data_IF_344044696338
#
_entry.id   IF_344044696338
#
_cell.length_a   1.000
_cell.length_b   1.000
_cell.length_c   1.000
_cell.angle_alpha   90.00
_cell.angle_beta   90.00
_cell.angle_gamma   90.00
#
_symmetry.space_group_name_H-M   'P 1'
#
loop_
_entity.id
_entity.type
_entity.pdbx_description
1 polymer ?
#
# COMPACT_ATOMS: atom_id res chain seq x y z
N UNK A 1 -15.71 7.97 7.13
CA UNK A 1 -15.39 7.27 6.33
C UNK A 1 -15.10 5.60 7.01
N UNK A 2 -16.32 4.78 6.56
CA UNK A 2 -16.71 3.66 7.05
C UNK A 2 -17.42 2.81 6.56
N UNK A 3 -18.47 2.99 5.52
CA UNK A 3 -19.02 1.87 4.94
C UNK A 3 -18.81 1.58 3.96
N UNK A 4 -17.62 1.87 3.13
CA UNK A 4 -17.44 1.09 1.62
C UNK A 4 -16.39 -0.01 1.37
N UNK A 5 -15.23 -0.23 3.08
CA UNK A 5 -14.37 -1.53 3.16
C UNK A 5 -14.35 -1.88 4.22
N UNK A 6 -14.43 -3.53 3.80
CA UNK A 6 -14.51 -4.27 5.12
C UNK A 6 -13.37 -4.48 5.89
N UNK A 7 -12.08 -4.21 4.97
CA UNK A 7 -10.55 -4.11 5.54
C UNK A 7 -9.76 -3.21 4.69
N UNK A 8 -9.31 -2.29 5.56
CA UNK A 8 -7.84 -1.53 4.87
C UNK A 8 -6.99 -2.09 5.14
N UNK A 9 -5.38 -2.40 4.58
CA UNK A 9 -4.25 -2.63 4.49
C UNK A 9 -3.13 -2.13 4.25
N UNK A 10 -2.56 -1.58 4.81
CA UNK A 10 -1.16 -1.32 4.68
C UNK A 10 0.16 -1.75 4.84
N UNK A 11 0.60 -1.84 3.78
CA UNK A 11 2.05 -2.69 3.84
C UNK A 11 3.26 -1.64 3.42
N UNK A 12 3.97 -1.39 4.05
CA UNK A 12 5.68 -1.12 3.66
C UNK A 12 6.41 -1.62 3.31
N UNK A 13 6.63 -1.64 1.85
CA UNK A 13 7.29 -2.90 1.03
C UNK A 13 8.92 -2.62 1.11
N UNK A 14 8.96 -0.71 1.20
CA UNK A 14 10.86 -0.93 0.95
C UNK A 14 12.00 -1.33 0.26
N UNK A 15 13.36 -0.77 0.04
CA UNK A 15 13.71 -1.29 -1.14
C UNK A 15 14.46 -3.02 -1.04
N UNK A 16 13.82 -3.77 0.26
CA UNK A 16 14.52 -4.82 -0.07
C UNK A 16 13.04 -6.12 0.21
N UNK A 17 12.06 -5.41 0.04
CA UNK A 17 11.16 -6.65 0.25
C UNK A 17 10.85 -7.75 -0.89
N UNK A 18 10.83 -8.96 -0.10
CA UNK A 18 10.35 -9.80 -0.83
C UNK A 18 8.59 -10.28 -1.19
N UNK A 19 8.26 -11.16 -1.98
CA UNK A 19 7.09 -11.45 -2.09
C UNK A 19 6.81 -12.20 -0.90
N UNK A 20 7.53 -13.08 -0.36
CA UNK A 20 6.93 -13.86 0.96
C UNK A 20 7.09 -12.76 1.99
N UNK A 21 8.04 -11.35 2.22
CA UNK A 21 7.69 -10.24 3.31
C UNK A 21 6.33 -9.74 3.44
N UNK A 22 6.21 -9.21 2.05
CA UNK A 22 5.16 -8.51 1.76
C UNK A 22 3.64 -9.34 1.98
N UNK A 23 3.34 -10.73 1.67
CA UNK A 23 2.40 -11.70 2.04
C UNK A 23 2.36 -12.22 3.43
N UNK A 24 3.62 -11.56 4.14
CA UNK A 24 3.35 -12.08 5.64
C UNK A 24 2.60 -10.64 5.91
N UNK A 25 2.99 -9.73 5.66
CA UNK A 25 2.48 -8.36 6.26
C UNK A 25 1.00 -8.58 6.03
N UNK A 26 0.74 -8.84 4.55
CA UNK A 26 -1.01 -8.89 4.44
C UNK A 26 -1.45 -9.88 5.17
N UNK A 27 -0.98 -11.34 5.05
CA UNK A 27 -1.46 -12.32 6.35
C UNK A 27 -1.96 -12.05 7.31
N UNK A 28 -0.95 -11.26 8.23
CA UNK A 28 -1.09 -10.75 9.73
C UNK A 28 -2.48 -9.64 9.88
N UNK A 29 -2.46 -8.70 8.46
CA UNK A 29 -3.74 -7.52 8.40
C UNK A 29 -5.21 -8.57 8.45
N UNK A 30 -4.86 -9.66 7.55
CA UNK A 30 -6.69 -10.12 6.97
C UNK A 30 -6.58 -11.28 8.58
N UNK A 31 -6.06 -11.51 9.11
CA UNK A 31 -5.94 -12.92 10.55
C UNK A 31 -5.63 -13.90 10.40
N UNK A 32 -4.54 -14.26 8.94
CA UNK A 32 -3.97 -15.09 8.88
C UNK A 32 -2.25 -15.87 9.31
N UNK A 33 -2.66 -15.64 10.97
CA UNK A 33 -1.46 -15.93 11.58
C UNK A 33 -0.73 -17.15 11.44
N UNK A 34 -1.11 -18.21 11.35
CA UNK A 34 -0.60 -19.33 10.90
C UNK A 34 0.72 -19.48 9.87
N UNK A 35 0.69 -18.43 9.03
CA UNK A 35 1.30 -18.38 7.73
C UNK A 35 3.04 -18.03 8.44
N UNK A 36 2.74 -17.80 9.14
CA UNK A 36 4.41 -17.24 9.92
C UNK A 36 4.92 -18.68 9.61
N UNK A 37 4.73 -19.62 9.92
CA UNK A 37 5.53 -20.70 10.50
C UNK A 37 6.54 -21.75 9.43
N UNK A 38 6.88 -21.01 8.55
CA UNK A 38 7.96 -21.49 7.53
C UNK A 38 7.30 -22.26 6.57
N UNK A 39 6.57 -22.89 6.72
CA UNK A 39 6.14 -24.20 5.95
C UNK A 39 5.58 -24.29 4.74
N UNK A 40 5.09 -23.13 4.59
CA UNK A 40 4.22 -22.65 3.20
C UNK A 40 5.08 -22.19 1.82
N UNK A 41 4.97 -22.22 1.08
CA UNK A 41 5.70 -21.82 0.26
C UNK A 41 4.95 -20.76 -0.17
N UNK A 42 5.42 -19.86 -1.32
CA UNK A 42 4.70 -18.72 -1.85
C UNK A 42 3.96 -18.35 -2.48
N UNK A 43 3.35 -20.14 -3.23
CA UNK A 43 2.17 -19.97 -4.11
C UNK A 43 1.31 -20.44 -3.22
N UNK A 44 1.50 -21.43 -1.75
CA UNK A 44 0.37 -21.42 -0.92
C UNK A 44 0.05 -20.66 -0.26
N UNK A 45 1.15 -19.62 0.30
CA UNK A 45 0.48 -18.23 0.46
C UNK A 45 -0.21 -17.45 -0.21
N UNK A 46 -0.01 -17.23 -1.06
CA UNK A 46 -0.70 -16.35 -2.51
C UNK A 46 -2.10 -16.75 -2.26
N UNK A 47 -2.25 -18.83 -2.46
CA UNK A 47 -3.65 -18.78 -2.65
C UNK A 47 -4.14 -18.83 -1.10
N UNK A 48 -4.13 -18.79 0.26
CA UNK A 48 -4.41 -18.30 0.99
C UNK A 48 -5.00 -16.82 1.27
N UNK A 49 -3.97 -15.82 1.32
CA UNK A 49 -4.55 -14.27 1.05
C UNK A 49 -5.17 -14.39 0.17
N UNK A 50 -5.15 -14.86 -1.29
CA UNK A 50 -6.16 -14.53 -2.19
C UNK A 50 -7.77 -15.40 -1.77
N UNK A 51 -7.83 -16.29 -1.14
CA UNK A 51 -9.04 -17.18 -0.71
C UNK A 51 -10.00 -16.17 0.20
N UNK A 52 -9.36 -15.39 0.85
CA UNK A 52 -9.56 -14.33 2.33
C UNK A 52 -10.27 -13.12 1.13
N UNK A 53 -9.11 -12.23 0.55
CA UNK A 53 -9.40 -11.38 0.09
C UNK A 53 -10.34 -11.48 -1.04
N UNK A 54 -10.71 -12.28 -2.18
CA UNK A 54 -11.72 -12.55 -2.78
C UNK A 54 -13.12 -12.17 -2.58
N UNK A 55 -13.41 -12.31 -0.97
CA UNK A 55 -14.62 -12.53 -0.67
C UNK A 55 -14.99 -11.16 0.29
N UNK A 56 -13.83 -10.43 0.33
CA UNK A 56 -14.18 -9.42 1.01
C UNK A 56 -13.92 -7.41 0.68
N UNK A 57 -15.22 -6.88 0.48
CA UNK A 57 -14.62 -4.97 0.19
C UNK A 57 -13.20 -4.92 0.77
N UNK A 58 -11.81 -4.55 0.34
CA UNK A 58 -10.66 -4.30 0.72
C UNK A 58 -10.09 -3.15 -0.44
N UNK A 59 -9.43 -2.05 0.49
CA UNK A 59 -7.92 -1.03 0.29
C UNK A 59 -7.00 -1.89 0.64
N UNK A 60 -6.18 -1.86 -0.28
CA UNK A 60 -4.48 -1.91 0.16
C UNK A 60 -3.80 -0.79 -0.48
N UNK A 61 -2.44 -0.63 0.56
CA UNK A 61 -2.01 0.43 0.46
C UNK A 61 -0.63 -0.20 0.19
N UNK A 62 0.12 0.09 -0.43
CA UNK A 62 1.61 -0.35 -0.62
C UNK A 62 2.45 0.78 -0.75
N UNK A 63 2.99 1.12 0.53
CA UNK A 63 4.15 2.04 0.93
C UNK A 63 5.14 1.32 0.25
N UNK A 64 5.98 3.07 -0.14
CA UNK A 64 7.69 2.88 -0.84
C UNK A 64 7.78 1.64 -1.73
N UNK A 65 6.82 1.59 -2.96
CA UNK A 65 7.85 0.09 -3.64
C UNK A 65 8.87 0.93 -4.67
N UNK A 66 9.42 0.34 -4.59
CA UNK A 66 11.09 0.65 -5.44
C UNK A 66 11.11 -0.05 -6.57
N UNK A 67 10.07 -1.37 -6.62
CA UNK A 67 10.25 -2.35 -8.29
C UNK A 67 8.42 -3.11 -8.65
N UNK A 68 8.34 -3.13 -9.64
CA UNK A 68 6.82 -3.57 -9.67
C UNK A 68 6.92 -4.54 -8.52
N UNK A 69 5.54 -4.47 -7.97
CA UNK A 69 5.27 -5.72 -7.25
C UNK A 69 4.19 -6.58 -8.13
N UNK A 70 4.41 -7.58 -8.20
CA UNK A 70 3.58 -8.68 -8.83
C UNK A 70 2.29 -9.18 -7.80
N UNK A 71 1.08 -8.60 -7.82
CA UNK A 71 -0.31 -8.57 -7.40
C UNK A 71 -0.42 -9.85 -6.85
N UNK A 72 -0.46 -10.83 -8.17
CA UNK A 72 -0.67 -12.54 -7.97
C UNK A 72 0.14 -13.36 -7.67
N UNK A 73 1.55 -13.13 -7.63
CA UNK A 73 2.47 -13.35 -7.16
C UNK A 73 2.19 -13.68 -4.88
N UNK A 74 1.32 -12.41 -5.05
CA UNK A 74 1.44 -12.35 -3.41
C UNK A 74 -0.14 -12.56 -3.05
N UNK A 75 -0.77 -12.86 -3.77
CA UNK A 75 -2.30 -13.09 -4.16
C UNK A 75 -2.93 -12.45 -3.96
N UNK A 76 -3.02 -10.61 -4.22
CA UNK A 76 -3.57 -9.96 -3.98
C UNK A 76 -4.57 -9.82 -5.64
N UNK A 77 -5.99 -10.19 -5.52
CA UNK A 77 -7.16 -10.51 -7.01
C UNK A 77 -6.71 -9.21 -7.22
N UNK A 78 -6.59 -9.12 -8.90
CA UNK A 78 -6.83 -7.55 -9.44
C UNK A 78 -7.76 -6.65 -8.96
N UNK A 79 -7.84 -5.31 -9.23
CA UNK A 79 -8.58 -4.23 -8.58
C UNK A 79 -9.24 -4.48 -9.92
N UNK A 80 -10.88 -5.00 -9.97
CA UNK A 80 -12.37 -4.80 -10.91
C UNK A 80 -12.97 -3.54 -10.47
N UNK A 81 -14.08 -3.08 -11.42
CA UNK A 81 -14.90 -2.50 -10.88
C UNK A 81 -16.30 -2.98 -9.94
N UNK A 82 -16.35 -4.41 -9.95
CA UNK A 82 -16.96 -4.87 -9.68
C UNK A 82 -16.89 -5.65 -7.89
N UNK A 83 -15.29 -5.84 -7.82
CA UNK A 83 -14.58 -6.81 -6.90
C UNK A 83 -14.62 -5.81 -5.81
N UNK A 84 -14.91 -4.63 -5.75
CA UNK A 84 -14.60 -4.03 -4.51
C UNK A 84 -13.49 -3.53 -3.80
N UNK A 85 -12.55 -4.25 -4.59
CA UNK A 85 -10.96 -4.29 -4.51
C UNK A 85 -10.58 -2.82 -4.73
N UNK A 86 -9.29 -2.09 -3.77
CA UNK A 86 -8.70 -1.25 -3.95
C UNK A 86 -7.29 -0.90 -3.96
N UNK A 87 -6.51 -1.21 -5.21
CA UNK A 87 -4.79 -0.91 -4.91
C UNK A 87 -4.22 0.68 -5.15
N UNK A 88 -3.74 0.84 -3.93
CA UNK A 88 -3.26 2.67 -4.09
C UNK A 88 -1.40 2.22 -3.94
N UNK A 89 -0.85 2.58 -4.40
CA UNK A 89 0.57 2.84 -3.66
C UNK A 89 1.53 4.02 -3.61
N UNK A 90 2.59 3.68 -3.58
CA UNK A 90 3.40 5.41 -3.22
C UNK A 90 5.02 4.44 -4.14
N UNK A 91 5.12 5.64 -4.43
CA UNK A 91 6.78 5.35 -5.25
C UNK A 91 7.52 6.58 -5.67
N UNK A 92 8.98 6.54 -5.58
CA UNK A 92 9.79 7.88 -5.73
C UNK A 92 10.16 8.15 -7.32
N UNK A 93 9.70 6.35 -7.54
CA UNK A 93 9.80 6.56 -9.42
C UNK A 93 9.14 6.35 -10.35
N UNK A 94 8.62 7.48 -11.10
CA UNK A 94 7.70 7.38 -12.36
C UNK A 94 8.17 6.07 -12.93
N UNK A 95 9.11 5.09 -13.17
CA UNK A 95 9.38 4.19 -14.21
C UNK A 95 8.46 3.29 -13.59
N UNK A 96 8.77 3.26 -11.92
CA UNK A 96 7.99 1.73 -11.19
C UNK A 96 6.88 1.98 -11.25
N UNK A 97 5.87 3.50 -11.39
CA UNK A 97 4.43 3.79 -10.98
C UNK A 97 3.98 3.30 -12.55
N UNK A 98 4.82 3.78 -13.74
CA UNK A 98 4.21 3.07 -15.44
C UNK A 98 4.28 1.79 -15.29
N UNK A 99 5.01 0.96 -14.95
CA UNK A 99 5.24 -0.33 -14.90
C UNK A 99 3.73 -1.27 -13.92
N UNK A 100 3.95 -0.75 -13.05
CA UNK A 100 2.02 -0.68 -12.15
C UNK A 100 1.45 -0.41 -12.67
N UNK A 101 1.33 0.14 -14.17
CA UNK A 101 0.27 -0.14 -15.03
C UNK A 101 -1.08 0.63 -14.42
N UNK A 102 -1.01 1.85 -13.88
CA UNK A 102 -1.66 2.89 -13.65
C UNK A 102 -1.85 4.04 -14.29
N UNK A 103 -3.51 3.80 -14.55
CA UNK A 103 -3.90 4.73 -15.95
C UNK A 103 -3.99 6.16 -15.67
N UNK A 104 -3.69 6.36 -14.41
CA UNK A 104 -4.59 8.20 -13.36
C UNK A 104 -3.49 8.05 -12.54
N UNK A 105 -2.44 8.27 -12.53
CA UNK A 105 -1.25 8.62 -11.72
C UNK A 105 -1.19 9.60 -10.74
N UNK A 106 -1.21 9.89 -9.69
CA UNK A 106 -1.39 11.42 -8.80
C UNK A 106 0.39 11.82 -8.21
N UNK A 107 0.31 12.56 -9.00
CA UNK A 107 1.85 13.30 -8.70
C UNK A 107 2.11 14.52 -7.91
N UNK A 108 2.52 13.63 -6.53
CA UNK A 108 2.91 15.08 -5.71
C UNK A 108 3.33 15.95 -5.85
N UNK A 109 2.81 17.25 -5.53
CA UNK A 109 3.66 18.48 -6.38
C UNK A 109 4.26 19.15 -5.10
N UNK A 110 5.41 20.29 -4.84
CA UNK A 110 5.68 21.12 -4.19
C UNK A 110 4.37 21.79 -3.47
N UNK A 111 4.54 22.34 -2.23
CA UNK A 111 3.76 23.34 -1.73
C UNK A 111 3.95 24.58 -2.32
N UNK A 112 2.74 25.26 -2.10
CA UNK A 112 3.01 26.64 -2.74
C UNK A 112 3.31 27.43 -1.89
N UNK A 113 3.98 28.52 -1.84
CA UNK A 113 4.92 29.45 -1.41
C UNK A 113 4.35 29.67 -0.08
N UNK A 114 3.18 30.05 0.12
CA UNK A 114 2.15 29.93 1.26
C UNK A 114 1.60 29.05 2.15
N UNK A 115 1.28 28.03 1.36
CA UNK A 115 1.32 26.83 1.94
C UNK A 115 2.10 26.52 2.78
N UNK A 116 3.68 26.37 2.13
CA UNK A 116 4.89 25.83 2.56
C UNK A 116 5.29 26.90 3.64
N UNK A 117 4.68 28.01 3.77
CA UNK A 117 5.27 29.06 4.67
C UNK A 117 4.00 28.55 6.29
N UNK A 118 2.73 28.34 6.02
CA UNK A 118 2.01 27.65 7.03
C UNK A 118 2.57 26.39 7.55
N UNK A 119 3.34 25.42 6.64
CA UNK A 119 3.27 24.26 7.57
C UNK A 119 5.03 24.63 7.82
N UNK A 120 5.68 25.46 7.63
CA UNK A 120 6.90 26.01 8.67
C UNK A 120 6.15 27.09 9.90
N UNK A 121 5.28 27.51 9.77
CA UNK A 121 5.25 28.30 11.02
C UNK A 121 4.39 27.16 12.19
N UNK A 122 3.65 26.21 11.27
CA UNK A 122 3.02 25.41 12.28
C UNK A 122 3.85 24.22 13.10
N UNK A 123 4.93 23.55 12.42
CA UNK A 123 6.56 23.19 12.34
C UNK A 123 7.03 24.02 13.63
N UNK A 124 7.81 25.13 13.57
CA UNK A 124 8.79 25.55 14.48
C UNK A 124 7.77 26.75 15.60
N UNK A 125 6.64 26.68 15.81
CA UNK A 125 5.90 27.15 16.50
C UNK A 125 5.60 28.95 16.92
N UNK A 126 4.57 29.49 17.29
CA UNK A 126 4.78 31.22 17.04
C UNK A 126 6.11 31.70 17.85
N UNK A 127 6.06 31.10 19.05
CA UNK A 127 7.68 31.38 20.07
C UNK A 127 8.90 31.71 19.23
N UNK A 128 8.90 30.77 18.00
CA UNK A 128 10.11 31.04 17.15
C UNK A 128 10.31 32.08 16.36
N UNK A 129 9.27 32.63 15.74
CA UNK A 129 8.92 33.55 14.85
C UNK A 129 8.86 35.11 15.02
N UNK A 130 8.74 35.32 16.19
CA UNK A 130 8.41 36.25 17.01
C UNK A 130 9.57 37.23 17.53
N UNK A 131 10.45 35.93 17.53
CA UNK A 131 12.33 36.63 18.40
C UNK A 131 12.91 37.21 17.55
#
# INVERSE_FOLDING_TARGET
ISDRFEVVIWVVVSKSATVRKIQRDIAQKVGLVEMGSGEKDENQRALDIYNVLRRRKFALLLDDIWEKVDLKAVGVPYPTRNNGCKVAFTTRSRDVCGRMGVDDPVEVSCLQPDESWDLFQRTVGENTLGS
#
